data_IF_365680481763
#
_entry.id   IF_365680481763
#
_cell.length_a   1.000
_cell.length_b   1.000
_cell.length_c   1.000
_cell.angle_alpha   90.00
_cell.angle_beta   90.00
_cell.angle_gamma   90.00
#
_symmetry.space_group_name_H-M   'P 1'
#
loop_
_entity.id
_entity.type
_entity.pdbx_description
1 polymer ?
#
# COMPACT_ATOMS: atom_id res chain seq x y z
N UNK A 1 25.01 25.05 9.51
CA UNK A 1 24.17 24.53 8.55
C UNK A 1 22.50 25.22 7.46
N UNK A 2 22.29 25.54 6.47
CA UNK A 2 21.49 25.91 6.35
C UNK A 2 20.46 24.97 5.93
N UNK A 3 19.16 25.56 6.11
CA UNK A 3 17.75 24.30 6.34
C UNK A 3 17.81 24.00 5.10
N UNK A 4 18.77 24.87 3.99
CA UNK A 4 18.25 24.36 2.15
C UNK A 4 19.43 23.27 1.68
N UNK A 5 20.08 22.93 2.66
CA UNK A 5 20.47 21.32 2.30
C UNK A 5 20.10 20.17 2.80
N UNK A 6 18.97 20.65 3.54
CA UNK A 6 18.10 18.84 4.11
C UNK A 6 17.25 18.63 2.66
N UNK A 7 16.63 19.68 1.94
CA UNK A 7 16.10 18.98 0.72
C UNK A 7 17.45 18.18 -0.46
N UNK A 8 18.42 18.40 -0.04
CA UNK A 8 19.47 17.89 -1.31
C UNK A 8 19.77 16.29 -0.39
N UNK A 9 19.76 16.50 1.14
CA UNK A 9 19.84 14.69 1.55
C UNK A 9 18.56 14.21 1.39
N UNK A 10 17.73 14.56 1.29
CA UNK A 10 16.30 13.96 1.24
C UNK A 10 15.88 13.30 -0.38
N UNK A 11 16.59 14.15 -1.68
CA UNK A 11 16.69 13.61 -2.55
C UNK A 11 18.16 12.47 -2.94
N UNK A 12 18.97 12.08 -2.18
CA UNK A 12 19.77 11.16 -1.95
C UNK A 12 18.66 9.53 -1.47
N UNK A 13 18.10 9.94 -0.02
CA UNK A 13 17.39 9.19 0.27
C UNK A 13 15.90 8.69 -0.46
N UNK A 14 15.30 9.52 -1.18
CA UNK A 14 14.41 9.74 -2.07
C UNK A 14 14.69 8.49 -3.62
N UNK A 15 15.99 8.95 -3.64
CA UNK A 15 16.78 8.09 -5.02
C UNK A 15 16.68 6.40 -3.97
N UNK A 16 17.43 6.76 -2.72
CA UNK A 16 17.12 4.98 -2.30
C UNK A 16 15.65 4.53 -2.08
N UNK A 17 14.72 5.24 -1.74
CA UNK A 17 13.71 4.74 -1.60
C UNK A 17 12.98 4.45 -2.91
N UNK A 18 13.07 4.90 -3.52
CA UNK A 18 12.57 5.28 -5.02
C UNK A 18 13.06 3.59 -5.74
N UNK A 19 14.33 3.39 -5.28
CA UNK A 19 15.21 1.93 -5.73
C UNK A 19 14.81 1.05 -5.12
N UNK A 20 14.34 1.04 -3.68
CA UNK A 20 13.80 0.47 -3.15
C UNK A 20 12.65 0.08 -3.40
N UNK A 21 11.74 1.45 -4.01
CA UNK A 21 10.26 1.09 -4.60
C UNK A 21 10.61 0.34 -6.10
N UNK A 22 11.02 0.40 -6.34
CA UNK A 22 11.26 -0.27 -7.82
C UNK A 22 11.45 -1.29 -7.88
N UNK A 23 13.03 -1.70 -6.79
CA UNK A 23 12.70 -2.97 -6.67
C UNK A 23 11.95 -4.08 -5.89
N UNK A 24 10.94 -3.62 -5.39
CA UNK A 24 9.77 -3.97 -4.10
C UNK A 24 8.84 -4.19 -5.64
N UNK A 25 8.48 -3.51 -6.70
CA UNK A 25 7.89 -3.55 -7.52
C UNK A 25 7.77 -4.60 -8.82
N UNK A 26 9.49 -4.60 -9.02
CA UNK A 26 9.96 -5.72 -10.22
C UNK A 26 9.82 -7.12 -9.55
N UNK A 27 9.94 -6.80 -8.02
CA UNK A 27 10.77 -8.19 -7.56
C UNK A 27 9.17 -8.94 -6.43
N UNK A 28 7.92 -7.99 -6.76
CA UNK A 28 7.10 -8.42 -5.90
C UNK A 28 6.35 -9.84 -6.67
N UNK A 29 5.84 -10.64 -5.66
CA UNK A 29 6.11 -12.25 -6.59
C UNK A 29 4.45 -12.33 -6.46
N UNK A 30 4.22 -13.35 -7.73
CA UNK A 30 2.99 -13.68 -7.64
C UNK A 30 2.05 -13.95 -6.75
N UNK A 31 2.26 -14.20 -5.92
CA UNK A 31 1.90 -15.00 -4.40
C UNK A 31 1.41 -13.88 -3.51
N UNK A 32 2.40 -13.09 -3.27
CA UNK A 32 2.37 -11.75 -2.46
C UNK A 32 1.20 -10.96 -2.72
N UNK A 33 1.09 -11.13 -4.57
CA UNK A 33 0.18 -9.48 -5.00
C UNK A 33 -0.93 -10.44 -4.97
N UNK A 34 -1.43 -11.58 -5.21
CA UNK A 34 -2.55 -12.66 -4.83
C UNK A 34 -3.32 -12.28 -3.49
N UNK A 35 -1.97 -12.59 -2.57
CA UNK A 35 -2.33 -12.50 -1.14
C UNK A 35 -2.94 -11.24 -0.33
N UNK A 36 -2.16 -10.28 -1.23
CA UNK A 36 -3.03 -8.50 -1.13
C UNK A 36 -4.19 -8.93 -1.39
N UNK A 37 -4.28 -8.67 -3.19
CA UNK A 37 -5.75 -8.93 -3.54
C UNK A 37 -6.58 -9.72 -2.95
N UNK A 38 -6.62 -10.80 -2.41
CA UNK A 38 -7.45 -11.60 -1.55
C UNK A 38 -7.67 -10.99 -0.32
N UNK A 39 -7.33 -10.07 0.32
CA UNK A 39 -7.41 -9.26 1.50
C UNK A 39 -7.97 -7.73 1.32
N UNK A 40 -7.87 -7.49 -0.06
CA UNK A 40 -8.95 -6.42 -0.56
C UNK A 40 -9.99 -6.47 -1.04
N UNK A 41 -10.09 -7.84 -1.31
CA UNK A 41 -11.09 -8.51 -2.23
C UNK A 41 -12.73 -8.76 -1.36
N UNK A 42 -12.16 -8.60 -0.31
CA UNK A 42 -13.54 -8.47 0.75
C UNK A 42 -14.11 -6.73 1.03
N UNK A 43 -15.82 -6.74 0.36
CA UNK A 43 -15.74 -5.06 0.51
C UNK A 43 -15.58 -4.22 2.16
N UNK A 44 -15.31 -5.06 3.42
CA UNK A 44 -15.29 -3.87 4.61
C UNK A 44 -13.86 -3.80 4.43
N UNK A 45 -13.01 -4.78 4.21
CA UNK A 45 -11.94 -4.34 4.43
C UNK A 45 -11.37 -3.49 3.23
N UNK A 46 -11.84 -3.59 2.35
CA UNK A 46 -11.70 -2.34 1.34
C UNK A 46 -12.12 -1.20 1.76
N UNK A 47 -13.50 -1.07 2.33
CA UNK A 47 -13.61 0.30 3.15
C UNK A 47 -12.55 1.00 4.03
N UNK A 48 -11.77 0.11 4.53
CA UNK A 48 -11.12 0.20 5.65
C UNK A 48 -9.91 0.41 4.95
N UNK A 49 -9.35 -0.35 3.94
CA UNK A 49 -8.41 -0.06 3.56
C UNK A 49 -8.32 1.91 2.84
N UNK A 50 -9.39 2.09 2.16
CA UNK A 50 -9.56 3.07 1.47
C UNK A 50 -9.66 4.04 2.73
N UNK A 51 -10.44 4.15 3.27
CA UNK A 51 -10.38 5.19 4.44
C UNK A 51 -9.06 5.38 5.34
N UNK A 52 -7.91 4.43 5.57
CA UNK A 52 -6.55 4.60 5.66
C UNK A 52 -5.91 5.42 5.12
N UNK A 53 -6.41 5.35 3.62
CA UNK A 53 -5.69 5.77 2.30
C UNK A 53 -6.28 7.44 2.31
N UNK A 54 -7.13 7.58 3.03
CA UNK A 54 -7.83 8.67 2.73
C UNK A 54 -7.06 9.73 4.06
N UNK A 55 -7.16 9.14 5.29
CA UNK A 55 -6.36 9.69 6.30
C UNK A 55 -5.05 10.22 6.03
N UNK A 56 -3.63 9.45 4.66
CA UNK A 56 -3.29 10.16 4.91
C UNK A 56 -1.74 9.78 6.10
N UNK A 57 -0.97 10.73 5.90
CA UNK A 57 0.48 9.84 7.39
C UNK A 57 -0.23 10.13 8.78
N UNK A 58 -1.36 10.84 9.36
CA UNK A 58 -1.79 10.78 10.05
C UNK A 58 -2.66 9.36 10.42
N UNK A 59 -2.55 8.37 9.96
CA UNK A 59 -3.51 7.66 9.77
C UNK A 59 -4.95 7.63 10.57
N UNK A 60 -5.59 6.56 11.24
CA UNK A 60 -6.40 6.76 12.04
C UNK A 60 -6.76 5.41 13.17
N UNK A 61 -7.21 6.24 14.43
CA UNK A 61 -7.28 4.86 16.03
C UNK A 61 -8.39 4.21 15.68
N UNK A 62 -8.60 2.99 15.82
CA UNK A 62 -9.12 2.12 15.61
C UNK A 62 -10.68 2.44 15.92
N UNK A 63 -10.91 3.42 17.33
CA UNK A 63 -11.86 3.97 17.63
C UNK A 63 -12.43 4.87 16.95
N UNK A 64 -11.78 6.07 16.11
CA UNK A 64 -12.17 6.74 15.15
C UNK A 64 -12.74 5.75 13.54
N UNK A 65 -11.65 4.38 12.87
CA UNK A 65 -12.27 3.49 12.18
C UNK A 65 -13.99 3.02 12.96
N UNK A 66 -13.69 2.91 13.87
CA UNK A 66 -15.01 1.75 14.13
C UNK A 66 -16.16 3.24 14.18
N UNK A 67 -16.20 4.06 14.71
CA UNK A 67 -17.25 5.49 14.66
C UNK A 67 -17.46 5.58 13.19
N UNK A 68 -16.81 5.53 11.79
CA UNK A 68 -17.00 6.41 10.59
C UNK A 68 -17.02 5.05 9.66
N UNK A 69 -17.18 3.61 10.18
CA UNK A 69 -17.79 2.75 9.19
C UNK A 69 -18.59 2.16 9.81
N UNK A 70 -18.70 2.27 11.02
CA UNK A 70 -20.27 1.69 11.72
C UNK A 70 -19.90 0.05 11.73
N UNK A 71 -18.54 -0.29 12.45
CA UNK A 71 -18.38 -1.97 12.17
C UNK A 71 -18.24 -1.96 13.71
N UNK A 72 -18.78 -3.60 13.94
CA UNK A 72 -18.58 -3.73 15.24
C UNK A 72 -17.01 -3.90 16.04
N UNK A 73 -16.76 -4.14 17.10
CA UNK A 73 -15.21 -3.81 17.04
C UNK A 73 -14.42 -5.14 16.98
N UNK A 74 -15.16 -6.27 17.23
CA UNK A 74 -14.51 -7.59 17.22
C UNK A 74 -14.64 -7.72 15.68
N UNK A 75 -15.12 -7.35 15.09
CA UNK A 75 -15.25 -7.32 13.38
C UNK A 75 -14.02 -6.28 12.75
N UNK A 76 -14.02 -5.43 13.28
CA UNK A 76 -12.72 -4.31 12.52
C UNK A 76 -11.58 -4.52 13.16
N UNK A 77 -11.30 -5.50 14.46
CA UNK A 77 -10.17 -6.19 14.66
C UNK A 77 -9.65 -7.40 14.05
N UNK A 78 -10.64 -7.80 13.94
CA UNK A 78 -10.26 -9.01 12.75
C UNK A 78 -9.96 -8.68 11.43
N UNK A 79 -10.69 -7.71 10.86
CA UNK A 79 -10.35 -7.52 8.95
C UNK A 79 -9.23 -6.26 9.59
N UNK A 80 -8.71 -5.97 10.59
CA UNK A 80 -7.33 -4.96 10.65
C UNK A 80 -6.64 -6.07 10.68
N UNK A 81 -6.82 -7.60 11.35
CA UNK A 81 -5.66 -8.00 11.66
C UNK A 81 -4.91 -8.85 10.39
N UNK A 82 -6.25 -9.29 9.43
CA UNK A 82 -5.98 -9.86 8.17
C UNK A 82 -5.70 -8.90 7.41
N UNK A 83 -5.57 -7.54 6.77
CA UNK A 83 -4.88 -6.60 6.24
C UNK A 83 -3.59 -6.51 6.73
N UNK A 84 -3.08 -6.35 7.85
CA UNK A 84 -1.88 -6.43 8.85
C UNK A 84 -0.76 -7.50 8.18
N UNK A 85 -1.38 -8.40 8.60
CA UNK A 85 -0.97 -10.14 8.26
C UNK A 85 -0.41 -10.28 6.72
N UNK A 86 -0.90 -9.23 5.58
CA UNK A 86 -0.66 -9.07 4.37
C UNK A 86 0.12 -8.20 4.24
N UNK A 87 0.84 -7.55 5.14
CA UNK A 87 1.52 -6.08 5.05
C UNK A 87 0.83 -4.81 4.34
N UNK A 88 -0.55 -4.76 4.22
CA UNK A 88 -0.88 -3.28 3.37
C UNK A 88 -1.36 -2.19 4.50
N UNK A 89 -1.49 -2.72 5.89
CA UNK A 89 -1.75 -1.67 6.99
C UNK A 89 -0.55 -2.07 8.13
N UNK A 90 -0.09 -1.29 8.36
CA UNK A 90 0.81 -1.03 9.96
C UNK A 90 -0.34 -0.26 11.18
N UNK A 91 -0.06 -0.78 11.85
CA UNK A 91 -0.59 -0.16 13.58
C UNK A 91 0.83 -0.20 14.31
N UNK A 92 0.52 1.35 14.65
CA UNK A 92 1.10 1.72 15.73
C UNK A 92 0.69 2.05 17.40
N UNK A 93 1.41 2.73 18.12
CA UNK A 93 0.68 2.30 19.76
C UNK A 93 1.03 3.69 19.69
N UNK A 94 0.06 4.59 19.74
CA UNK A 94 0.68 5.80 20.35
C UNK A 94 -0.08 5.99 22.04
N UNK A 95 0.43 5.73 22.92
CA UNK A 95 0.05 6.16 23.95
C UNK A 95 -0.92 4.72 24.14
N UNK A 96 -2.13 4.62 24.90
CA UNK A 96 -2.98 3.69 25.18
C UNK A 96 -4.04 3.21 23.64
N UNK A 97 -3.93 4.35 22.56
CA UNK A 97 -4.37 4.23 20.99
C UNK A 97 -3.47 3.46 20.33
N UNK A 98 -4.87 3.04 19.59
CA UNK A 98 -3.78 2.13 18.89
C UNK A 98 -4.33 2.59 17.18
N UNK A 99 -3.23 3.51 16.27
CA UNK A 99 -3.57 4.19 15.34
C UNK A 99 -2.86 3.27 13.79
N UNK A 100 -3.88 3.33 13.06
CA UNK A 100 -3.76 2.10 11.79
C UNK A 100 -3.10 3.30 10.67
N UNK A 101 -2.39 2.89 10.11
CA UNK A 101 -1.79 3.38 8.85
C UNK A 101 -1.71 2.61 7.45
N UNK A 102 -1.80 2.59 6.20
CA UNK A 102 -1.87 2.35 5.26
C UNK A 102 -0.63 2.28 5.09
N UNK A 103 -0.03 0.97 4.26
CA UNK A 103 0.95 0.97 3.55
C UNK A 103 1.52 1.44 2.26
N UNK A 104 1.67 2.59 1.95
CA UNK A 104 1.97 2.98 0.54
C UNK A 104 3.24 2.39 -0.32
N UNK A 105 4.05 1.65 0.69
CA UNK A 105 5.16 1.19 -0.61
C UNK A 105 4.36 0.17 -1.00
N UNK A 106 3.52 -0.81 -0.08
CA UNK A 106 2.92 -1.80 -0.29
C UNK A 106 1.52 -1.81 -1.59
N UNK A 107 0.89 -0.97 -1.24
CA UNK A 107 0.22 -0.35 -2.20
C UNK A 107 0.61 0.11 -3.61
N UNK A 108 1.99 0.81 -3.50
CA UNK A 108 2.16 1.43 -5.46
C UNK A 108 2.89 0.22 -5.54
N UNK A 109 3.56 -0.83 -5.14
CA UNK A 109 4.16 -2.06 -5.21
C UNK A 109 3.05 -2.78 -6.11
N UNK A 110 1.85 -3.27 -5.48
CA UNK A 110 0.30 -3.72 -6.08
C UNK A 110 0.46 -3.23 -7.35
N UNK A 111 -0.04 -1.94 -7.70
CA UNK A 111 -0.47 -1.02 -8.38
C UNK A 111 0.45 -1.32 -9.35
N UNK A 112 1.71 -1.23 -9.61
CA UNK A 112 3.00 -1.05 -10.53
C UNK A 112 3.25 -3.03 -11.18
N UNK A 113 2.74 -3.83 -10.06
CA UNK A 113 3.06 -4.98 -10.55
C UNK A 113 1.72 -5.62 -11.61
N UNK A 114 0.50 -4.94 -11.35
CA UNK A 114 -0.60 -5.34 -11.88
C UNK A 114 -0.50 -5.00 -13.44
N UNK A 115 0.09 -3.47 -13.60
CA UNK A 115 -0.02 -2.67 -15.07
C UNK A 115 1.80 -3.09 -15.36
N UNK A 116 2.44 -4.00 -15.14
CA UNK A 116 3.81 -3.82 -14.80
C UNK A 116 4.04 -4.69 -16.67
N UNK A 117 3.23 -5.48 -17.15
CA UNK A 117 3.81 -6.06 -18.46
C UNK A 117 2.49 -5.22 -19.60
N UNK A 118 1.93 -4.33 -19.25
CA UNK A 118 0.54 -3.14 -19.86
C UNK A 118 0.85 -3.65 -21.01
N UNK A 119 0.41 -4.25 -22.38
CA UNK A 119 0.51 -4.49 -23.62
C UNK A 119 1.66 -4.57 -24.30
N UNK A 120 2.61 -5.27 -23.60
CA UNK A 120 3.94 -6.02 -24.01
C UNK A 120 3.53 -6.98 -25.35
N UNK A 121 2.84 -8.01 -25.12
CA UNK A 121 2.07 -8.76 -26.57
C UNK A 121 1.44 -7.90 -27.71
N UNK A 122 0.95 -6.76 -27.21
CA UNK A 122 0.14 -6.01 -28.41
C UNK A 122 1.51 -5.72 -29.34
N UNK A 123 2.47 -5.13 -28.61
CA UNK A 123 3.94 -4.67 -29.02
C UNK A 123 4.43 -6.13 -29.83
N UNK A 124 4.36 -7.06 -29.73
CA UNK A 124 5.16 -7.92 -29.98
C UNK A 124 4.29 -8.50 -31.45
N UNK A 125 3.42 -8.54 -31.22
CA UNK A 125 2.11 -8.64 -32.20
C UNK A 125 2.23 -7.64 -33.53
N UNK A 126 2.64 -6.35 -33.26
CA UNK A 126 3.02 -5.38 -34.16
C UNK A 126 3.89 -5.86 -34.41
N UNK A 127 5.83 -5.85 -34.07
CA UNK A 127 6.49 -6.10 -34.87
C UNK A 127 6.76 -7.27 -35.23
N UNK A 128 5.91 -8.23 -35.26
CA UNK A 128 5.70 -9.44 -36.02
C UNK A 128 4.80 -8.92 -37.38
N UNK A 129 4.09 -8.40 -37.26
CA UNK A 129 3.27 -7.40 -38.69
C UNK A 129 3.56 -6.53 -39.54
N UNK A 130 4.83 -5.90 -39.04
CA UNK A 130 5.53 -5.27 -40.00
C UNK A 130 6.96 -6.01 -39.94
N UNK A 131 7.65 -7.02 -39.88
CA UNK A 131 7.95 -7.76 -41.03
C UNK A 131 6.74 -8.48 -41.93
#
# INVERSE_FOLDING_TARGET
MSPDEVPYFHDTRNMVDSFATIWNSVFMKLDDAAAHLEALGNPTRLKIYRALVRAGDAGLSVGRLQDKLKIAPSTLSHHIKTLMVVGLINQVRDSTTLVCHANYEVMRGLVEFLVAECCTDTAEADDTKAA
#
